data_IF_512508248619
#
_entry.id   IF_512508248619
#
_cell.length_a   1.000
_cell.length_b   1.000
_cell.length_c   1.000
_cell.angle_alpha   90.00
_cell.angle_beta   90.00
_cell.angle_gamma   90.00
#
_symmetry.space_group_name_H-M   'P 1'
#
loop_
_entity.id
_entity.type
_entity.pdbx_description
1 polymer ?
#
# COMPACT_ATOMS: atom_id res chain seq x y z
N UNK A 1 6.73 0.53 -24.31
CA UNK A 1 6.51 1.43 -22.91
C UNK A 1 5.25 1.35 -22.44
N UNK A 2 4.94 0.03 -21.93
CA UNK A 2 3.04 0.01 -21.37
C UNK A 2 2.85 0.77 -20.05
N UNK A 3 2.34 1.56 -20.80
CA UNK A 3 1.68 2.47 -20.00
C UNK A 3 0.89 1.44 -18.36
N UNK A 4 1.95 0.87 -17.68
CA UNK A 4 0.91 0.38 -17.10
C UNK A 4 0.08 0.93 -15.52
N UNK A 5 -0.97 2.28 -15.69
CA UNK A 5 -1.16 2.64 -15.40
C UNK A 5 -2.44 1.77 -14.41
N UNK A 6 -1.80 0.94 -13.40
CA UNK A 6 -3.02 0.64 -12.27
C UNK A 6 -4.32 0.85 -12.48
N UNK A 7 -5.71 0.74 -12.00
CA UNK A 7 -6.70 1.32 -12.58
C UNK A 7 -7.03 1.58 -11.23
N UNK A 8 -6.83 2.92 -10.84
CA UNK A 8 -7.30 3.51 -9.47
C UNK A 8 -8.68 3.23 -9.13
N UNK A 9 -8.45 2.33 -8.33
CA UNK A 9 -9.77 2.12 -7.45
C UNK A 9 -10.77 2.90 -6.96
N UNK A 10 -11.94 2.74 -8.43
CA UNK A 10 -12.71 3.80 -8.07
C UNK A 10 -14.21 3.34 -7.00
N UNK A 11 -13.60 3.98 -5.67
CA UNK A 11 -13.99 3.85 -4.49
C UNK A 11 -13.57 4.27 -2.89
N UNK A 12 -14.35 5.30 -2.13
CA UNK A 12 -13.63 6.51 -1.67
C UNK A 12 -12.71 5.60 -0.23
N UNK A 13 -11.76 5.05 -0.77
CA UNK A 13 -10.50 4.57 0.35
C UNK A 13 -9.79 5.30 1.50
N UNK A 14 -9.26 4.74 2.43
CA UNK A 14 -8.59 5.93 3.17
C UNK A 14 -7.25 6.09 2.48
N UNK A 15 -6.71 5.26 1.69
CA UNK A 15 -5.35 5.41 0.92
C UNK A 15 -5.74 6.67 0.01
N UNK A 16 -6.61 6.53 -1.07
CA UNK A 16 -6.97 7.50 -2.26
C UNK A 16 -6.81 8.75 -1.72
N UNK A 17 -7.43 9.29 -0.19
CA UNK A 17 -7.33 10.08 0.43
C UNK A 17 -6.34 11.05 0.71
N UNK A 18 -5.35 9.93 1.51
CA UNK A 18 -3.91 10.42 1.75
C UNK A 18 -3.24 10.22 0.29
N UNK A 19 -2.94 9.66 -0.63
CA UNK A 19 -2.16 9.79 -1.83
C UNK A 19 -2.67 11.73 -2.53
N UNK A 20 -4.02 11.93 -2.33
CA UNK A 20 -4.31 13.33 -2.86
C UNK A 20 -3.39 14.17 -1.99
N UNK A 21 -3.74 14.15 -0.56
CA UNK A 21 -2.89 15.06 0.10
C UNK A 21 -1.56 15.10 0.25
N UNK A 22 -0.83 13.88 0.75
CA UNK A 22 0.69 13.47 0.38
C UNK A 22 1.86 12.94 -0.40
N UNK A 23 0.85 12.70 -1.85
CA UNK A 23 1.79 12.48 -2.97
C UNK A 23 2.09 10.84 -2.93
N UNK A 24 3.63 11.40 -3.92
CA UNK A 24 3.95 9.53 -4.70
C UNK A 24 4.50 8.83 -4.03
N UNK A 25 4.66 8.61 -2.85
CA UNK A 25 5.07 7.47 -1.92
C UNK A 25 3.90 6.71 -2.09
N UNK A 26 2.79 6.98 -1.56
CA UNK A 26 1.70 6.31 -1.28
C UNK A 26 1.25 5.53 -2.58
N UNK A 27 1.29 6.17 -3.45
CA UNK A 27 1.16 5.26 -5.07
C UNK A 27 2.17 4.13 -5.01
N UNK A 28 3.29 4.23 -4.34
CA UNK A 28 3.83 3.08 -4.47
C UNK A 28 3.42 1.94 -3.09
N UNK A 29 2.95 2.53 -2.28
CA UNK A 29 2.04 1.68 -1.28
C UNK A 29 0.81 0.83 -1.92
N UNK A 30 0.23 1.57 -2.31
CA UNK A 30 -0.98 1.29 -2.53
C UNK A 30 -1.24 -0.11 -3.75
N UNK A 31 0.36 0.07 -5.18
CA UNK A 31 0.68 -1.00 -5.86
C UNK A 31 0.95 -2.34 -5.05
N UNK A 32 1.72 -2.02 -3.94
CA UNK A 32 2.39 -3.19 -2.95
C UNK A 32 1.15 -4.04 -2.55
N UNK A 33 0.49 -3.16 -1.33
CA UNK A 33 -0.70 -3.50 -1.13
C UNK A 33 -1.72 -4.30 -2.04
N UNK A 34 -2.12 -3.99 -3.60
CA UNK A 34 -2.86 -4.67 -4.68
C UNK A 34 -1.86 -5.66 -4.70
N UNK A 35 -0.87 -6.06 -4.94
CA UNK A 35 0.10 -6.79 -5.17
C UNK A 35 0.27 -8.11 -4.05
N UNK A 36 0.15 -7.45 -2.56
CA UNK A 36 -0.07 -8.56 -2.23
C UNK A 36 -1.33 -9.35 -1.46
N UNK A 37 -2.22 -8.55 -2.21
CA UNK A 37 -3.74 -8.72 -2.23
C UNK A 37 -3.84 -9.98 -3.21
N UNK A 38 -3.70 -9.80 -4.03
CA UNK A 38 -3.35 -10.74 -5.42
C UNK A 38 -2.70 -12.16 -4.68
N UNK A 39 -1.86 -11.93 -4.17
CA UNK A 39 -0.65 -13.46 -3.61
C UNK A 39 -1.85 -13.98 -2.70
N UNK A 40 -2.45 -12.85 -1.64
CA UNK A 40 -3.12 -13.54 -0.97
C UNK A 40 -4.77 -14.91 -1.44
N UNK A 41 -5.22 -13.89 -2.43
CA UNK A 41 -6.21 -14.39 -2.99
C UNK A 41 -5.64 -16.11 -3.99
N UNK A 42 -4.53 -15.88 -4.79
CA UNK A 42 -3.75 -16.72 -5.34
C UNK A 42 -3.52 -18.45 -4.77
N UNK A 43 -3.09 -17.99 -3.18
CA UNK A 43 -2.52 -18.96 -2.29
C UNK A 43 -4.04 -19.36 -1.39
N UNK A 44 -5.35 -19.25 -1.81
CA UNK A 44 -6.05 -19.40 -1.05
C UNK A 44 -7.11 -18.23 -0.25
N UNK A 45 -6.30 -17.55 0.59
CA UNK A 45 -5.93 -16.98 1.68
C UNK A 45 -7.29 -15.69 1.29
N UNK A 46 -8.62 -15.66 0.75
CA UNK A 46 -9.29 -15.02 0.10
C UNK A 46 -9.68 -13.60 1.38
N UNK A 47 -10.15 -14.40 2.55
CA UNK A 47 -10.59 -13.61 3.48
C UNK A 47 -9.83 -12.89 4.11
N UNK A 48 -8.14 -13.23 3.81
CA UNK A 48 -7.12 -12.20 4.54
C UNK A 48 -6.98 -11.03 3.11
N UNK A 49 -7.36 -11.67 2.23
CA UNK A 49 -6.65 -10.74 0.81
C UNK A 49 -7.64 -9.36 1.05
N UNK A 50 -9.38 -9.52 1.36
CA UNK A 50 -10.14 -8.66 1.78
C UNK A 50 -9.90 -7.88 2.99
N UNK A 51 -8.93 -8.31 4.07
CA UNK A 51 -9.07 -7.38 4.76
C UNK A 51 -7.40 -6.38 4.81
N UNK A 52 -6.85 -6.60 3.60
CA UNK A 52 -5.77 -5.73 3.21
C UNK A 52 -5.68 -3.86 3.77
N UNK A 53 -5.30 -3.75 5.04
CA UNK A 53 -5.80 -2.32 5.71
C UNK A 53 -5.29 -1.75 4.12
N UNK A 54 -5.80 -0.05 4.62
CA UNK A 54 -6.04 0.86 3.91
C UNK A 54 -6.53 0.71 2.64
N UNK A 55 -6.76 -0.21 1.60
CA UNK A 55 -7.60 -0.86 0.37
C UNK A 55 -8.85 -1.46 0.04
N UNK A 56 -8.92 -2.18 1.73
CA UNK A 56 -9.78 -2.93 2.15
C UNK A 56 -11.12 -1.96 2.26
N UNK A 57 -12.24 -2.16 1.70
CA UNK A 57 -13.55 -1.31 2.47
C UNK A 57 -14.22 -2.10 3.25
N UNK A 58 -14.07 -3.25 3.81
CA UNK A 58 -13.90 -3.78 5.63
C UNK A 58 -13.91 -2.89 6.78
N UNK A 59 -14.96 -2.85 6.96
CA UNK A 59 -14.06 -2.24 8.56
C UNK A 59 -13.48 -2.82 9.48
N UNK A 60 -12.91 -1.78 9.96
CA UNK A 60 -11.26 -1.89 10.52
C UNK A 60 -11.21 -3.22 12.15
N UNK A 61 -11.01 -4.34 11.73
CA UNK A 61 -11.29 -5.09 12.97
C UNK A 61 -11.01 -4.44 14.26
N UNK A 62 -11.92 -5.00 15.64
CA UNK A 62 -12.05 -4.77 16.61
C UNK A 62 -10.97 -5.82 17.17
N UNK A 63 -9.69 -5.52 18.23
CA UNK A 63 -9.02 -6.06 18.97
C UNK A 63 -9.91 -7.48 19.06
N UNK A 64 -10.78 -7.95 19.58
CA UNK A 64 -11.01 -9.09 19.72
C UNK A 64 -11.55 -10.37 18.16
N UNK A 65 -11.34 -9.10 17.26
CA UNK A 65 -11.57 -10.10 15.68
C UNK A 65 -9.71 -10.29 15.40
N UNK A 66 -9.11 -9.82 16.13
CA UNK A 66 -7.68 -9.93 15.22
C UNK A 66 -6.89 -11.65 15.85
N UNK A 67 -6.95 -12.64 14.88
CA UNK A 67 -6.66 -13.77 14.99
C UNK A 67 -5.05 -13.61 14.33
N UNK A 68 -4.23 -14.66 14.54
CA UNK A 68 -2.94 -14.23 14.62
C UNK A 68 -2.73 -13.93 12.69
N UNK A 69 -3.23 -14.66 11.85
CA UNK A 69 -3.39 -13.96 10.56
C UNK A 69 -3.79 -13.21 10.03
N UNK A 70 -4.36 -11.84 10.98
CA UNK A 70 -4.66 -10.37 10.57
C UNK A 70 -3.78 -10.52 11.74
N UNK A 71 -3.12 -10.05 12.78
CA UNK A 71 -1.83 -9.34 12.73
C UNK A 71 -0.65 -9.87 12.07
N UNK A 72 -0.44 -10.81 11.99
CA UNK A 72 0.57 -10.98 10.59
C UNK A 72 0.23 -10.09 9.26
N UNK A 73 -0.83 -10.31 9.13
CA UNK A 73 -1.24 -8.89 7.63
C UNK A 73 -1.17 -7.81 7.76
N UNK A 74 -1.31 -7.07 9.12
CA UNK A 74 -0.64 -6.05 9.78
C UNK A 74 0.48 -5.61 9.51
N UNK A 75 1.07 -6.34 10.34
CA UNK A 75 2.58 -6.69 10.24
C UNK A 75 3.03 -6.46 8.51
N UNK A 76 2.88 -7.09 7.78
CA UNK A 76 3.46 -7.27 6.79
C UNK A 76 2.60 -6.13 6.14
N UNK A 77 1.76 -5.39 5.94
CA UNK A 77 0.93 -3.91 5.51
C UNK A 77 1.89 -2.91 6.49
N UNK A 78 2.44 -2.93 7.08
CA UNK A 78 3.04 -1.63 7.99
C UNK A 78 4.58 -1.71 7.58
N UNK A 79 5.28 -3.41 6.95
CA UNK A 79 6.76 -3.16 6.62
C UNK A 79 6.37 -2.99 5.07
N UNK A 80 5.55 -3.06 4.55
CA UNK A 80 5.40 -2.24 2.82
C UNK A 80 5.21 -0.79 3.06
N UNK A 81 4.68 -0.12 4.09
CA UNK A 81 4.36 1.01 4.51
C UNK A 81 5.97 1.32 4.39
N UNK A 82 6.69 1.02 5.66
CA UNK A 82 8.02 1.82 5.77
C UNK A 82 8.77 1.28 4.36
N UNK A 83 8.71 0.79 3.82
CA UNK A 83 9.79 0.43 2.53
C UNK A 83 9.22 1.25 1.16
N UNK A 84 8.03 1.56 1.27
CA UNK A 84 7.65 2.96 0.45
C UNK A 84 8.25 4.22 1.14
N UNK A 85 8.07 4.48 2.10
CA UNK A 85 8.48 5.89 3.27
C UNK A 85 9.76 6.12 2.53
N UNK A 86 10.66 4.93 2.86
CA UNK A 86 12.43 4.93 2.84
C UNK A 86 12.16 4.95 1.30
N UNK A 87 11.72 4.57 0.63
CA UNK A 87 12.39 4.44 -0.98
C UNK A 87 11.79 6.14 -1.41
N UNK A 88 11.00 6.87 -1.15
CA UNK A 88 10.51 7.98 -1.15
C UNK A 88 11.31 8.97 -1.00
N UNK A 89 11.60 9.01 0.44
CA UNK A 89 12.92 9.66 0.75
C UNK A 89 14.21 9.37 0.24
N UNK A 90 14.54 8.32 -0.44
CA UNK A 90 15.40 8.11 -1.32
C UNK A 90 15.67 9.09 -2.58
N UNK A 91 14.20 8.27 -3.12
CA UNK A 91 13.97 9.05 -4.38
C UNK A 91 14.15 10.85 -4.31
N UNK A 92 13.30 11.40 -3.34
CA UNK A 92 13.73 12.75 -2.94
C UNK A 92 15.20 13.76 -3.15
N UNK A 93 15.54 12.96 -2.12
CA UNK A 93 17.35 13.37 -1.93
C UNK A 93 18.18 13.14 -3.78
N UNK A 94 17.31 12.19 -4.32
CA UNK A 94 18.28 11.95 -5.61
C UNK A 94 17.90 12.85 -6.20
N UNK A 95 16.69 13.31 -6.52
CA UNK A 95 16.16 14.30 -7.06
C UNK A 95 16.67 15.90 -7.05
N UNK A 96 17.42 15.78 -5.50
CA UNK A 96 17.71 17.43 -5.46
C UNK A 96 19.27 17.29 -5.40
N UNK A 97 19.60 16.22 -4.90
CA UNK A 97 21.46 15.96 -6.11
C UNK A 97 21.46 16.66 -7.62
N UNK A 98 20.57 15.48 -8.21
CA UNK A 98 20.34 15.75 -10.03
C UNK A 98 20.44 17.61 -9.89
N UNK A 99 19.55 18.16 -9.72
CA UNK A 99 19.22 19.57 -9.73
C UNK A 99 20.28 20.29 -9.52
N UNK A 100 20.84 19.99 -7.96
CA UNK A 100 22.13 20.58 -7.89
C UNK A 100 23.65 20.83 -8.77
N UNK A 101 23.45 19.48 -10.12
CA UNK A 101 24.49 19.37 -11.00
C UNK A 101 24.47 19.97 -11.96
N UNK A 102 23.32 20.66 -12.21
CA UNK A 102 22.74 21.86 -13.54
C UNK A 102 22.86 22.98 -13.00
#
# INVERSE_FOLDING_TARGET
MEDHTAPVADGDSMLAKVIKEVGKTYVDLEFLLQAMQEVLEDNGATDLARRVPWISELPAPKPEELDEASVQLFSIAFQLLNMAEENGAVQTRRRVEDKAFD
#
